data_IF_935703362367
#
_entry.id   IF_935703362367
#
_cell.length_a   1.000
_cell.length_b   1.000
_cell.length_c   1.000
_cell.angle_alpha   90.00
_cell.angle_beta   90.00
_cell.angle_gamma   90.00
#
_symmetry.space_group_name_H-M   'P 1'
#
loop_
_entity.id
_entity.type
_entity.pdbx_description
1 polymer ?
#
# COMPACT_ATOMS: atom_id res chain seq x y z
N UNK A 1 21.43 3.29 9.92
CA UNK A 1 20.12 3.31 10.72
C UNK A 1 19.53 4.65 9.45
N UNK A 2 19.41 3.90 8.49
CA UNK A 2 18.43 4.57 7.36
C UNK A 2 17.73 4.06 6.98
N UNK A 3 17.13 2.76 7.08
CA UNK A 3 16.14 1.99 6.09
C UNK A 3 14.85 2.26 6.91
N UNK A 4 14.90 2.42 7.99
CA UNK A 4 13.34 2.36 9.35
C UNK A 4 13.25 3.96 9.00
N UNK A 5 13.60 4.57 8.84
CA UNK A 5 13.04 6.29 8.87
C UNK A 5 12.36 6.29 7.27
N UNK A 6 13.15 5.50 6.33
CA UNK A 6 12.65 5.34 4.93
C UNK A 6 11.18 4.55 4.88
N UNK A 7 11.13 3.65 5.58
CA UNK A 7 10.09 2.63 5.44
C UNK A 7 8.52 3.61 6.11
N UNK A 8 8.69 4.35 7.04
CA UNK A 8 7.63 5.03 7.70
C UNK A 8 7.03 6.17 6.92
N UNK A 9 8.12 6.90 5.78
CA UNK A 9 7.85 7.81 4.82
C UNK A 9 6.80 7.14 3.85
N UNK A 10 7.70 5.46 3.17
CA UNK A 10 6.34 5.11 2.34
C UNK A 10 5.29 5.00 2.81
N UNK A 11 5.07 4.43 4.22
CA UNK A 11 4.05 4.09 4.68
C UNK A 11 2.85 5.20 4.84
N UNK A 12 3.54 6.20 5.00
CA UNK A 12 2.95 7.53 5.35
C UNK A 12 2.33 8.37 4.05
N UNK A 13 3.48 8.13 3.10
CA UNK A 13 2.62 8.11 1.60
C UNK A 13 1.56 7.18 0.36
N UNK A 14 1.80 5.59 1.46
CA UNK A 14 0.58 4.93 0.39
C UNK A 14 -0.28 5.00 1.36
N UNK A 15 -0.42 4.90 2.48
CA UNK A 15 -1.91 5.67 3.20
C UNK A 15 -2.62 6.71 3.17
N UNK A 16 -1.93 7.96 2.61
CA UNK A 16 -2.23 8.86 2.30
C UNK A 16 -3.22 8.70 0.63
N UNK A 17 -2.43 7.94 -0.01
CA UNK A 17 -2.83 7.85 -1.34
C UNK A 17 -3.90 6.34 -1.12
N UNK A 18 -4.11 5.85 -0.77
CA UNK A 18 -5.29 4.93 -0.42
C UNK A 18 -6.36 5.59 0.19
N UNK A 19 -6.05 6.84 1.26
CA UNK A 19 -7.18 7.10 1.40
C UNK A 19 -8.32 8.46 0.63
N UNK A 20 -6.85 8.85 -0.21
CA UNK A 20 -7.97 10.05 -1.48
C UNK A 20 -8.56 9.09 -2.26
N UNK A 21 -8.25 7.91 -2.06
CA UNK A 21 -9.07 6.87 -3.12
C UNK A 21 -9.62 5.58 -2.96
N UNK A 22 -10.95 6.13 -1.78
CA UNK A 22 -10.88 5.02 -0.78
C UNK A 22 -12.13 4.50 -1.71
N UNK A 23 -12.22 3.07 -1.77
CA UNK A 23 -13.31 2.28 -2.52
C UNK A 23 -12.44 1.66 -4.10
N UNK A 24 -11.63 2.13 -4.43
CA UNK A 24 -10.57 2.02 -5.55
C UNK A 24 -9.19 1.04 -5.40
N UNK A 25 -8.93 -0.33 -6.19
CA UNK A 25 -8.60 -1.12 -6.10
C UNK A 25 -6.79 -0.80 -6.64
N UNK A 26 -5.94 -1.07 -6.13
CA UNK A 26 -4.41 -0.72 -6.81
C UNK A 26 -3.36 -1.68 -6.68
N UNK A 27 -2.48 -2.05 -7.41
CA UNK A 27 -1.53 -3.06 -7.16
C UNK A 27 -0.49 -2.47 -6.16
N UNK A 28 0.63 -3.13 -5.66
CA UNK A 28 1.53 -2.44 -5.12
C UNK A 28 2.36 -1.39 -6.47
N UNK A 29 2.68 -1.92 -7.71
CA UNK A 29 2.99 -1.01 -8.66
C UNK A 29 2.18 0.08 -9.03
N UNK A 30 1.28 -0.02 -8.99
CA UNK A 30 0.16 1.10 -9.00
C UNK A 30 0.77 2.30 -8.46
N UNK A 31 0.58 1.83 -6.86
CA UNK A 31 0.76 2.79 -6.21
C UNK A 31 1.75 3.57 -6.03
N UNK A 32 3.17 2.54 -5.96
CA UNK A 32 4.61 3.08 -5.88
C UNK A 32 4.65 4.05 -7.16
N UNK A 33 4.21 3.44 -8.44
CA UNK A 33 4.67 4.60 -9.22
C UNK A 33 3.76 6.12 -8.93
N UNK A 34 2.34 6.71 -8.69
CA UNK A 34 1.55 7.35 -8.18
C UNK A 34 2.25 8.26 -7.25
N UNK A 35 3.04 7.55 -5.91
CA UNK A 35 3.70 8.22 -4.89
C UNK A 35 5.42 8.21 -4.91
N UNK A 36 5.67 7.80 -6.34
CA UNK A 36 6.76 8.46 -6.63
C UNK A 36 8.08 7.42 -5.83
N UNK A 37 7.71 5.89 -5.42
CA UNK A 37 8.65 4.84 -4.20
C UNK A 37 8.90 4.05 -4.91
N UNK A 38 9.92 3.03 -3.97
CA UNK A 38 10.07 1.91 -4.83
C UNK A 38 8.75 0.11 -4.36
N UNK A 39 8.53 -0.22 -5.45
CA UNK A 39 7.41 -1.19 -5.09
C UNK A 39 7.66 -2.25 -4.11
N UNK A 40 8.53 -3.05 -4.22
CA UNK A 40 8.86 -4.00 -2.73
C UNK A 40 8.84 -3.02 -1.66
N UNK A 41 9.47 -1.93 -1.05
CA UNK A 41 8.53 -0.92 0.28
C UNK A 41 7.77 -0.79 0.12
N UNK A 42 6.49 -0.52 -1.33
CA UNK A 42 4.95 -0.26 -1.10
C UNK A 42 4.49 -1.51 -0.43
N UNK A 43 4.83 -2.54 -1.37
CA UNK A 43 4.13 -3.85 -1.36
C UNK A 43 4.16 -3.93 0.17
N UNK A 44 5.23 -3.86 1.34
CA UNK A 44 5.37 -4.27 2.39
C UNK A 44 4.40 -3.09 3.24
N UNK A 45 4.47 -2.41 2.44
CA UNK A 45 3.66 -0.84 3.23
C UNK A 45 2.20 -1.18 3.20
N UNK A 46 1.68 -1.63 1.88
CA UNK A 46 0.39 -2.17 1.76
C UNK A 46 0.35 -3.39 2.63
N UNK A 47 0.91 -4.17 3.08
CA UNK A 47 0.35 -5.83 3.31
C UNK A 47 0.83 -5.58 5.30
N UNK A 48 1.92 -4.37 5.29
CA UNK A 48 2.02 -3.57 6.94
C UNK A 48 0.49 -3.24 7.21
N UNK A 49 -0.12 -2.38 6.19
CA UNK A 49 -1.34 -1.48 6.64
C UNK A 49 -2.67 -2.32 6.34
N UNK A 50 -2.99 -3.33 5.36
CA UNK A 50 -3.66 -4.75 5.57
C UNK A 50 -3.91 -5.17 6.52
N UNK A 51 -2.61 -5.59 7.21
CA UNK A 51 -2.74 -6.57 8.55
C UNK A 51 -2.96 -5.61 10.03
N UNK A 52 -3.04 -3.95 9.90
CA UNK A 52 -3.09 -3.53 11.09
C UNK A 52 -4.08 -2.71 11.17
N UNK A 53 -5.17 -2.22 9.92
CA UNK A 53 -5.95 -1.73 9.83
C UNK A 53 -7.08 -2.44 9.22
N UNK A 54 -8.21 -2.33 10.09
CA UNK A 54 -9.66 -2.99 9.48
C UNK A 54 -10.28 -2.99 8.28
N UNK A 55 -9.93 -0.99 8.32
CA UNK A 55 -10.76 -0.60 6.75
C UNK A 55 -9.52 -0.86 5.57
N UNK A 56 -8.55 -1.68 5.74
CA UNK A 56 -7.77 -1.91 4.46
C UNK A 56 -7.67 -3.63 4.01
N UNK A 57 -8.16 -3.90 3.40
CA UNK A 57 -7.84 -5.19 2.54
C UNK A 57 -6.79 -5.62 1.48
N UNK A 58 -6.62 -6.56 1.78
CA UNK A 58 -5.44 -7.32 0.58
C UNK A 58 -6.60 -8.39 0.19
N UNK A 59 -6.67 -8.42 -1.23
CA UNK A 59 -6.68 -9.85 -2.13
C UNK A 59 -5.80 -10.00 -2.68
N UNK A 60 -5.27 -11.78 -2.13
CA UNK A 60 -4.22 -12.46 -2.76
C UNK A 60 -4.08 -12.77 -4.17
N UNK A 61 -3.33 -12.33 -5.13
CA UNK A 61 -3.24 -13.09 -5.96
C UNK A 61 -2.38 -14.15 -6.32
N UNK A 62 -2.44 -14.51 -7.67
CA UNK A 62 -1.31 -15.75 -7.84
C UNK A 62 0.10 -15.34 -7.72
N UNK A 63 0.46 -13.89 -7.78
CA UNK A 63 1.76 -13.34 -7.14
C UNK A 63 1.73 -12.01 -6.38
N UNK A 64 2.84 -11.55 -5.91
CA UNK A 64 2.60 -10.47 -5.02
C UNK A 64 2.31 -9.33 -6.02
N UNK A 65 2.33 -9.25 -7.49
CA UNK A 65 2.26 -8.23 -8.50
C UNK A 65 0.54 -8.37 -8.67
N UNK A 66 0.25 -9.31 -8.48
CA UNK A 66 -1.38 -9.85 -8.80
C UNK A 66 -2.21 -9.35 -7.36
N UNK A 67 -1.27 -9.46 -6.17
CA UNK A 67 -2.17 -8.13 -5.00
C UNK A 67 -2.85 -7.01 -5.24
N UNK A 68 -4.07 -7.09 -4.91
CA UNK A 68 -5.01 -5.79 -4.78
C UNK A 68 -4.63 -5.53 -3.21
N UNK A 69 -5.08 -3.70 -3.42
CA UNK A 69 -5.03 -3.10 -2.04
C UNK A 69 -6.47 -2.47 -2.31
N UNK A 70 -7.32 -2.51 -1.40
CA UNK A 70 -8.47 -1.05 -1.28
C UNK A 70 -8.33 -1.13 0.28
N UNK A 71 -8.82 0.68 0.26
CA UNK A 71 -9.15 1.01 1.62
C UNK A 71 -10.84 1.22 1.49
N UNK A 72 -11.57 0.18 2.64
CA UNK A 72 -13.13 0.44 2.29
C UNK A 72 -13.54 2.06 2.57
N UNK A 73 -14.62 2.10 2.26
CA UNK A 73 -15.59 3.85 2.15
C UNK A 73 -15.60 3.75 3.65
N UNK A 74 -15.30 5.00 4.09
CA UNK A 74 -15.65 5.07 5.54
C UNK A 74 -17.12 5.95 5.08
#
# INVERSE_FOLDING_TARGET
>A
KKAATDFLEVLSKTESYLSDRSGEKFTAGDVANNIQENEEATFHALHHLSSNRDDISAEIGESPEADHFVRGKS
#
